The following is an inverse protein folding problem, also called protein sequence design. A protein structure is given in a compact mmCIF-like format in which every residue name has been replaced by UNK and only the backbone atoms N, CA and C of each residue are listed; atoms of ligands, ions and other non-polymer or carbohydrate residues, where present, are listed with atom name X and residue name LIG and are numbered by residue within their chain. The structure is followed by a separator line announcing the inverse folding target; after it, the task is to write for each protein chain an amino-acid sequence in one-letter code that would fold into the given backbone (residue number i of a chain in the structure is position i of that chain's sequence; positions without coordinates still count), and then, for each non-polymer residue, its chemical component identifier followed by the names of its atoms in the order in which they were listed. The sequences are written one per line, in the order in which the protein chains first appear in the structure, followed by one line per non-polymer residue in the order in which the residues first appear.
data_IF_458966857185
#
_entry.id   IF_458966857185
#
_cell.length_a   1.000
_cell.length_b   1.000
_cell.length_c   1.000
_cell.angle_alpha   90.00
_cell.angle_beta   90.00
_cell.angle_gamma   90.00
#
_symmetry.space_group_name_H-M   'P 1'
#
loop_
_entity.id
_entity.type
_entity.pdbx_description
1 polymer ?
#
# COMPACT_ATOMS: atom_id res chain seq x y z
N UNK A 1 -36.18 -8.10 48.87
CA UNK A 1 -36.14 -7.84 47.63
C UNK A 1 -34.67 -6.95 47.72
N UNK A 2 -34.05 -7.59 46.79
CA UNK A 2 -32.55 -7.26 46.89
C UNK A 2 -32.33 -6.65 45.59
N UNK A 3 -31.81 -5.06 45.42
CA UNK A 3 -31.64 -4.46 44.65
C UNK A 3 -30.45 -5.05 43.18
N UNK A 4 -30.99 -5.29 42.32
CA UNK A 4 -29.95 -5.71 41.08
C UNK A 4 -28.77 -4.75 40.86
N UNK A 5 -27.60 -5.20 41.13
CA UNK A 5 -26.42 -4.06 40.78
C UNK A 5 -25.92 -4.61 39.33
N UNK A 6 -26.27 -3.79 38.32
CA UNK A 6 -25.74 -4.00 37.17
C UNK A 6 -24.78 -2.99 37.04
N UNK A 7 -23.83 -3.87 37.31
CA UNK A 7 -22.16 -3.15 37.12
C UNK A 7 -22.14 -3.47 35.65
N UNK A 8 -22.12 -1.93 35.09
CA UNK A 8 -21.64 -1.71 33.73
C UNK A 8 -20.40 -2.53 33.19
N UNK A 9 -20.64 -3.53 31.92
CA UNK A 9 -19.21 -3.74 31.38
C UNK A 9 -18.89 -2.76 30.74
N UNK A 10 -17.86 -2.29 31.84
CA UNK A 10 -16.92 -1.58 30.62
C UNK A 10 -16.21 -2.47 30.03
N UNK A 11 -16.65 -2.61 28.67
CA UNK A 11 -15.83 -3.48 27.43
C UNK A 11 -14.47 -2.48 27.69
N UNK A 12 -13.60 -3.84 28.03
CA UNK A 12 -12.23 -3.41 27.64
C UNK A 12 -12.06 -3.45 26.10
N UNK A 13 -12.03 -1.76 25.81
CA UNK A 13 -11.17 -1.86 24.33
C UNK A 13 -9.74 -2.44 24.46
N UNK A 14 -9.65 -3.46 24.07
CA UNK A 14 -7.76 -3.58 23.83
C UNK A 14 -7.57 -2.71 23.07
N UNK A 15 -5.93 -2.97 22.57
CA UNK A 15 -5.06 -1.57 22.43
C UNK A 15 -5.90 -1.62 20.65
N UNK A 16 -5.88 -0.35 20.47
CA UNK A 16 -7.07 0.47 19.61
C UNK A 16 -5.80 -0.26 18.45
N UNK A 17 -6.31 -0.99 17.81
CA UNK A 17 -5.69 -0.72 16.47
C UNK A 17 -5.65 0.45 16.03
N UNK A 18 -4.96 1.42 15.72
CA UNK A 18 -4.98 3.00 15.30
C UNK A 18 -4.97 2.91 14.12
N UNK A 19 -6.31 3.61 13.33
CA UNK A 19 -6.33 3.53 11.81
C UNK A 19 -5.13 3.95 11.42
N UNK A 20 -4.75 3.54 10.01
CA UNK A 20 -3.59 3.70 9.58
C UNK A 20 -3.41 5.23 9.07
N UNK A 21 -1.82 5.86 9.43
CA UNK A 21 -1.50 6.70 9.32
C UNK A 21 -2.12 7.67 8.26
N UNK A 22 -2.70 8.69 7.88
CA UNK A 22 -2.58 8.88 6.84
C UNK A 22 -2.41 9.38 5.88
N UNK A 23 -1.13 10.38 6.35
CA UNK A 23 0.15 10.42 6.00
C UNK A 23 1.08 9.53 5.17
N UNK A 24 0.83 8.29 5.46
CA UNK A 24 1.94 7.08 5.28
C UNK A 24 1.03 6.87 4.18
N UNK A 25 -0.39 6.75 4.28
CA UNK A 25 -1.25 6.07 3.37
C UNK A 25 -0.52 6.92 1.72
N UNK A 26 -1.03 8.44 2.17
CA UNK A 26 -0.88 9.44 1.01
C UNK A 26 0.83 9.15 0.31
N UNK A 27 1.81 9.39 0.69
CA UNK A 27 2.93 8.97 0.68
C UNK A 27 3.21 7.50 0.31
N UNK A 28 2.91 6.32 0.57
CA UNK A 28 2.51 5.06 0.11
C UNK A 28 1.50 5.45 -1.79
N UNK A 29 0.97 6.09 -1.31
CA UNK A 29 0.00 6.51 -2.85
C UNK A 29 0.73 6.88 -3.94
N UNK A 30 1.20 7.94 -3.68
CA UNK A 30 2.04 8.95 -4.16
C UNK A 30 3.24 8.03 -5.01
N UNK A 31 4.47 7.59 -4.26
CA UNK A 31 5.33 6.89 -4.60
C UNK A 31 4.58 5.52 -5.42
N UNK A 32 3.71 4.84 -5.66
CA UNK A 32 2.70 3.97 -6.39
C UNK A 32 2.52 4.20 -7.52
N UNK A 33 2.16 5.66 -7.62
CA UNK A 33 1.56 6.21 -9.19
C UNK A 33 2.77 6.63 -9.54
N UNK A 34 3.66 7.39 -8.83
CA UNK A 34 5.33 7.32 -9.42
C UNK A 34 6.02 6.22 -10.41
N UNK A 35 5.65 5.10 -9.38
CA UNK A 35 6.17 3.82 -9.85
C UNK A 35 5.33 3.22 -11.16
N UNK A 36 4.06 3.51 -11.37
CA UNK A 36 3.31 3.07 -12.41
C UNK A 36 3.70 3.93 -13.45
N UNK A 37 3.80 5.35 -13.44
CA UNK A 37 4.51 6.17 -14.76
C UNK A 37 5.95 5.70 -15.08
N UNK A 38 7.06 5.55 -14.21
CA UNK A 38 8.53 5.51 -14.37
C UNK A 38 7.97 4.03 -15.48
N UNK A 39 6.87 3.10 -15.27
CA UNK A 39 7.28 1.55 -15.66
C UNK A 39 6.77 1.85 -17.29
N UNK A 40 5.42 3.20 -17.06
CA UNK A 40 5.07 3.23 -18.45
C UNK A 40 6.17 3.54 -19.45
N UNK A 41 6.51 4.88 -18.67
CA UNK A 41 7.95 5.44 -19.56
C UNK A 41 8.68 4.91 -20.41
N UNK A 42 9.62 3.85 -19.02
CA UNK A 42 10.68 3.05 -19.17
C UNK A 42 9.88 2.10 -20.18
N UNK A 43 8.78 1.59 -20.38
CA UNK A 43 8.05 -0.03 -20.81
C UNK A 43 8.08 0.46 -22.64
N UNK A 44 8.02 2.26 -22.82
CA UNK A 44 7.65 2.71 -24.14
C UNK A 44 9.35 3.18 -24.97
N UNK A 45 10.24 2.87 -24.26
CA UNK A 45 11.75 3.49 -24.31
C UNK A 45 12.38 2.25 -25.28
N UNK A 46 13.20 2.79 -25.87
CA UNK A 46 13.68 1.14 -26.79
C UNK A 46 14.73 0.40 -25.50
N UNK A 47 14.91 -0.43 -25.63
CA UNK A 47 15.07 -1.86 -24.98
C UNK A 47 17.11 -1.39 -25.00
N UNK A 48 18.03 -1.46 -23.70
CA UNK A 48 19.31 -1.16 -23.85
C UNK A 48 19.59 -2.91 -24.27
N UNK A 49 20.70 -3.21 -24.89
CA UNK A 49 20.71 -4.52 -25.47
C UNK A 49 21.40 -5.04 -24.99
N UNK A 50 21.58 -4.96 -23.15
CA UNK A 50 22.17 -5.46 -22.26
C UNK A 50 20.53 -6.44 -21.76
N UNK A 51 19.17 -5.86 -22.02
CA UNK A 51 18.26 -6.45 -21.76
C UNK A 51 17.60 -7.11 -22.53
N UNK A 52 17.90 -7.15 -24.10
CA UNK A 52 17.74 -7.74 -24.78
C UNK A 52 17.76 -9.50 -25.13
N UNK A 53 17.96 -10.08 -23.95
CA UNK A 53 17.69 -11.42 -23.88
C UNK A 53 16.48 -11.62 -23.54
N UNK A 54 16.13 -12.78 -24.26
CA UNK A 54 14.22 -12.53 -24.15
C UNK A 54 13.94 -12.96 -22.28
N UNK A 55 14.88 -14.28 -21.98
CA UNK A 55 14.90 -14.41 -20.19
C UNK A 55 15.12 -13.20 -19.61
N UNK A 56 15.73 -12.54 -19.34
CA UNK A 56 16.07 -11.57 -18.73
C UNK A 56 14.52 -10.08 -18.65
N UNK A 57 14.40 -10.20 -20.48
CA UNK A 57 13.16 -8.75 -20.51
C UNK A 57 11.90 -9.49 -19.85
N UNK A 58 11.58 -10.81 -19.93
CA UNK A 58 10.19 -11.25 -19.07
C UNK A 58 10.40 -11.67 -17.88
N UNK A 59 11.40 -11.75 -17.38
CA UNK A 59 11.82 -11.35 -15.52
C UNK A 59 11.66 -10.12 -15.22
N UNK A 60 11.91 -9.49 -15.97
CA UNK A 60 11.59 -7.45 -15.72
C UNK A 60 10.15 -7.44 -15.29
N UNK A 61 9.29 -8.03 -16.77
CA UNK A 61 7.40 -8.18 -16.88
C UNK A 61 7.16 -8.77 -15.41
N UNK A 62 7.85 -9.57 -15.11
CA UNK A 62 7.43 -10.63 -13.76
C UNK A 62 7.15 -9.49 -12.73
N UNK A 63 8.58 -9.26 -12.42
CA UNK A 63 8.94 -8.61 -11.19
C UNK A 63 8.08 -6.96 -11.24
N UNK A 64 8.27 -6.38 -12.04
CA UNK A 64 7.70 -5.34 -12.27
C UNK A 64 5.66 -5.42 -11.87
N UNK A 65 5.47 -6.10 -12.49
CA UNK A 65 3.88 -6.25 -12.63
C UNK A 65 3.70 -7.22 -10.95
N UNK A 66 4.94 -7.81 -10.40
CA UNK A 66 4.46 -8.76 -9.30
C UNK A 66 4.73 -7.20 -8.28
N UNK A 67 5.55 -6.48 -8.04
CA UNK A 67 5.86 -5.57 -7.41
C UNK A 67 4.57 -4.20 -7.72
N UNK A 68 4.34 -3.59 -8.52
CA UNK A 68 2.87 -2.89 -8.52
C UNK A 68 1.99 -3.02 -8.05
N UNK A 69 1.51 -4.70 -8.66
CA UNK A 69 0.22 -5.33 -7.52
C UNK A 69 0.12 -5.34 -6.26
N UNK A 70 1.51 -5.88 -5.77
CA UNK A 70 1.58 -6.17 -4.38
C UNK A 70 1.65 -4.97 -3.69
N UNK A 71 2.04 -3.63 -4.06
CA UNK A 71 2.19 -2.35 -3.76
C UNK A 71 1.25 -1.61 -3.73
N UNK A 72 -0.22 -1.31 -4.37
CA UNK A 72 -1.49 -1.12 -4.28
C UNK A 72 -2.37 -2.26 -3.54
N UNK A 73 -2.00 -3.54 -3.56
CA UNK A 73 -2.76 -4.08 -2.53
C UNK A 73 -2.76 -3.93 -0.88
N UNK A 74 -1.39 -3.05 -1.20
CA UNK A 74 -1.58 -2.66 0.57
C UNK A 74 -2.35 -1.31 1.03
N UNK A 75 -2.88 -0.54 0.17
CA UNK A 75 -3.66 -0.19 0.02
C UNK A 75 -5.21 0.25 0.28
N UNK A 76 -5.96 -1.19 0.05
CA UNK A 76 -7.19 -1.76 -0.35
C UNK A 76 -7.23 -3.08 0.53
N UNK A 77 -8.56 -2.96 0.98
CA UNK A 77 -9.27 -4.39 1.57
C UNK A 77 -9.48 -5.57 0.71
N UNK A 78 -9.52 -6.89 1.43
CA UNK A 78 -9.17 -7.82 0.34
C UNK A 78 -10.54 -8.34 -1.01
N UNK A 79 -11.29 -7.29 -1.01
CA UNK A 79 -12.33 -7.53 -1.83
C UNK A 79 -12.24 -6.57 -3.13
N UNK A 80 -10.91 -5.73 -3.02
CA UNK A 80 -10.89 -4.52 -4.37
C UNK A 80 -9.65 -5.49 -4.75
N UNK A 81 -8.88 -6.56 -4.43
CA UNK A 81 -7.58 -7.06 -5.20
C UNK A 81 -7.60 -7.38 -6.19
N UNK A 82 -8.70 -8.10 -6.65
CA UNK A 82 -9.37 -8.60 -8.26
C UNK A 82 -9.13 -7.48 -8.79
N UNK A 83 -10.34 -6.29 -8.73
CA UNK A 83 -10.12 -5.09 -9.25
C UNK A 83 -8.94 -4.40 -9.26
N UNK A 84 -7.94 -4.36 -8.35
CA UNK A 84 -6.50 -4.18 -8.42
C UNK A 84 -5.86 -4.93 -9.70
N UNK A 85 -5.79 -6.39 -9.94
CA UNK A 85 -5.05 -7.19 -10.59
C UNK A 85 -6.05 -6.96 -12.06
N UNK A 86 -7.18 -7.01 -12.17
CA UNK A 86 -8.01 -6.20 -13.64
C UNK A 86 -7.51 -5.16 -14.31
N UNK A 87 -7.17 -4.40 -13.22
CA UNK A 87 -6.53 -2.92 -13.62
C UNK A 87 -5.41 -3.10 -14.51
N UNK A 88 -4.41 -3.70 -13.65
CA UNK A 88 -3.07 -3.83 -14.11
C UNK A 88 -2.86 -5.36 -14.75
N UNK A 89 -3.53 -5.81 -15.09
CA UNK A 89 -3.80 -6.77 -16.83
C UNK A 89 -4.33 -5.79 -17.38
N UNK A 90 -5.06 -4.87 -17.99
CA UNK A 90 -5.90 -3.77 -18.32
C UNK A 90 -4.18 -3.08 -18.76
N UNK A 91 -3.36 -2.32 -17.96
CA UNK A 91 -2.24 -1.23 -18.47
C UNK A 91 -1.46 -2.66 -18.68
N UNK A 92 -1.01 -3.51 -19.18
CA UNK A 92 -0.16 -4.42 -19.40
C UNK A 92 -0.28 -4.42 -20.50
N UNK A 93 -1.56 -4.69 -21.05
CA UNK A 93 -2.40 -5.21 -22.71
C UNK A 93 -2.09 -3.66 -23.28
N UNK A 94 -2.10 -2.46 -22.39
CA UNK A 94 -2.18 -1.43 -22.97
C UNK A 94 -1.05 -0.69 -23.65
N UNK A 95 0.29 -1.52 -22.69
CA UNK A 95 1.28 -1.00 -22.87
C UNK A 95 2.20 -1.60 -24.06
N UNK A 96 1.87 -2.99 -24.04
CA UNK A 96 2.10 -3.82 -25.15
C UNK A 96 1.63 -3.52 -26.53
N UNK A 97 0.38 -2.96 -26.52
CA UNK A 97 -0.27 -2.44 -27.53
C UNK A 97 0.54 -1.12 -28.44
N UNK A 98 1.12 -0.50 -27.35
CA UNK A 98 1.27 0.94 -27.41
C UNK A 98 2.93 0.59 -28.05
N UNK A 99 3.70 -0.38 -27.73
CA UNK A 99 5.47 -0.88 -27.88
C UNK A 99 4.91 -1.36 -29.42
N UNK A 100 4.15 -2.12 -29.77
CA UNK A 100 3.55 -2.84 -31.22
C UNK A 100 3.99 -1.68 -32.28
N UNK A 101 3.24 -0.26 -31.62
CA UNK A 101 2.86 0.72 -32.59
C UNK A 101 4.62 1.74 -32.66
N UNK A 102 5.58 1.99 -31.12
CA UNK A 102 6.64 2.30 -31.15
C UNK A 102 7.80 2.44 -32.72
N UNK A 103 7.75 1.06 -33.28
CA UNK A 103 8.48 0.61 -34.83
C UNK A 103 10.13 0.05 -34.08
N UNK A 104 10.34 0.02 -32.85
CA UNK A 104 11.50 -0.46 -32.32
C UNK A 104 11.09 -1.50 -31.14
N UNK A 105 10.14 -1.45 -30.82
CA UNK A 105 9.78 -2.77 -29.80
C UNK A 105 8.23 -3.58 -30.60
N UNK A 106 7.98 -4.87 -30.66
CA UNK A 106 7.21 -5.97 -31.29
C UNK A 106 6.13 -6.50 -30.01
N UNK A 107 5.11 -6.45 -30.66
CA UNK A 107 3.95 -6.94 -29.79
C UNK A 107 3.92 -8.20 -29.61
N UNK A 108 4.42 -8.60 -27.99
CA UNK A 108 4.55 -10.05 -27.66
C UNK A 108 3.61 -10.56 -26.33
N UNK A 109 3.01 -11.66 -26.88
CA UNK A 109 1.80 -12.45 -26.35
C UNK A 109 2.83 -12.98 -24.75
N UNK A 110 4.09 -13.34 -25.14
CA UNK A 110 4.59 -13.77 -23.97
C UNK A 110 4.99 -12.74 -22.67
N UNK A 111 5.26 -11.31 -23.04
CA UNK A 111 5.76 -10.22 -22.60
C UNK A 111 4.14 -10.37 -21.12
N UNK A 112 2.68 -10.16 -22.46
CA UNK A 112 1.20 -10.45 -21.32
C UNK A 112 1.26 -11.41 -20.08
N UNK A 113 1.85 -12.90 -20.82
CA UNK A 113 2.07 -13.66 -19.75
C UNK A 113 2.73 -13.39 -18.70
N UNK A 114 3.75 -12.81 -18.88
CA UNK A 114 4.83 -12.64 -18.11
C UNK A 114 4.12 -11.17 -17.25
N UNK A 115 3.63 -10.41 -17.37
CA UNK A 115 2.63 -9.73 -16.72
C UNK A 115 1.63 -10.37 -15.99
N UNK A 116 1.06 -10.94 -16.49
CA UNK A 116 0.12 -11.95 -15.61
C UNK A 116 0.19 -12.53 -14.53
N UNK A 117 1.32 -13.25 -15.01
CA UNK A 117 2.52 -14.36 -13.93
C UNK A 117 3.20 -13.27 -12.81
N UNK A 118 3.02 -12.00 -12.55
CA UNK A 118 3.43 -11.58 -11.50
C UNK A 118 2.46 -11.01 -11.14
N UNK A 119 1.35 -10.85 -11.75
CA UNK A 119 -0.36 -10.30 -11.18
C UNK A 119 -0.19 -11.21 -10.06
N UNK A 120 -0.60 -12.84 -10.41
CA UNK A 120 -1.16 -13.91 -10.05
C UNK A 120 -0.26 -14.07 -8.38
N UNK A 121 1.28 -13.97 -8.63
CA UNK A 121 2.19 -14.16 -7.83
C UNK A 121 1.75 -13.01 -6.57
N UNK A 122 1.93 -11.90 -7.08
CA UNK A 122 1.49 -10.81 -6.08
C UNK A 122 -0.09 -11.23 -5.48
N UNK A 123 -0.93 -11.62 -6.29
CA UNK A 123 -2.12 -11.88 -5.24
C UNK A 123 -2.25 -13.03 -4.03
N UNK A 124 -1.04 -14.10 -4.61
CA UNK A 124 -0.74 -15.46 -3.94
C UNK A 124 -0.17 -14.86 -2.61
N UNK A 125 0.78 -13.98 -3.03
CA UNK A 125 1.85 -13.71 -1.91
C UNK A 125 1.20 -12.66 -0.92
N UNK A 126 0.34 -11.75 -1.61
CA UNK A 126 -0.59 -11.03 0.02
C UNK A 126 -1.80 -11.95 0.52
N UNK A 127 -2.11 -13.12 -0.30
CA UNK A 127 -3.04 -14.01 0.72
C UNK A 127 -1.94 -14.91 1.90
N UNK A 128 -0.61 -15.10 1.62
CA UNK A 128 0.46 -15.68 2.46
C UNK A 128 0.56 -14.28 3.54
N UNK A 129 0.05 -13.30 3.74
CA UNK A 129 0.37 -12.70 4.66
C UNK A 129 1.33 -11.33 4.60
N UNK A 130 1.65 -11.00 3.00
CA UNK A 130 2.54 -9.90 2.43
C UNK A 130 1.71 -8.71 2.33
N UNK A 131 0.45 -8.65 2.14
CA UNK A 131 -0.59 -7.24 2.21
C UNK A 131 -0.26 -6.66 3.75
N UNK A 132 0.29 -7.29 4.70
CA UNK A 132 0.62 -6.51 5.77
C UNK A 132 1.86 -5.61 6.01
N UNK A 133 2.77 -5.73 4.54
CA UNK A 133 3.18 -4.89 5.08
C UNK A 133 3.83 -2.88 5.27
N UNK A 134 2.91 -2.72 4.99
CA UNK A 134 2.34 -1.00 5.20
C UNK A 134 2.04 -0.66 6.47
N UNK A 135 1.12 -1.66 7.52
CA UNK A 135 1.00 -1.76 8.54
C UNK A 135 2.42 -2.31 9.47
N UNK A 136 2.98 -3.14 8.54
CA UNK A 136 4.14 -3.21 9.67
C UNK A 136 5.40 -2.16 9.25
N UNK A 137 5.41 -1.09 8.35
CA UNK A 137 6.18 -0.02 8.20
C UNK A 137 5.48 0.71 9.42
N UNK A 138 3.90 0.77 9.68
CA UNK A 138 4.16 1.88 10.36
C UNK A 138 4.36 1.31 11.63
N UNK A 139 4.38 0.09 12.01
CA UNK A 139 5.07 -0.34 13.31
C UNK A 139 6.35 -0.04 13.77
N UNK A 140 7.06 0.24 13.19
CA UNK A 140 8.67 0.25 13.05
C UNK A 140 8.30 1.39 12.83
N UNK A 141 7.87 2.50 12.13
CA UNK A 141 8.14 3.99 12.09
C UNK A 141 7.52 4.50 14.06
N UNK A 142 6.20 4.35 14.48
CA UNK A 142 5.34 4.23 15.39
C UNK A 142 6.36 4.08 16.87
N UNK A 143 7.11 2.93 16.54
CA UNK A 143 8.25 2.69 17.76
C UNK A 143 9.39 3.16 17.77
N UNK A 144 9.88 4.14 16.89
CA UNK A 144 10.88 5.08 17.05
C UNK A 144 10.31 7.02 17.24
N UNK A 145 9.74 6.83 17.33
CA UNK A 145 9.04 8.09 17.65
C UNK A 145 8.25 7.91 18.50
N UNK A 146 8.86 8.67 20.14
CA UNK A 146 8.53 8.15 21.36
C UNK A 146 7.17 9.47 21.23
N UNK A 147 6.29 8.59 22.10
CA UNK A 147 5.01 9.48 22.20
C UNK A 147 5.21 10.59 23.48
N UNK A 148 5.07 11.99 22.67
CA UNK A 148 4.86 13.02 23.42
C UNK A 148 3.73 13.15 24.55
N UNK A 149 3.97 12.77 25.92
CA UNK A 149 2.85 12.60 26.87
C UNK A 149 2.90 14.38 27.23
N UNK A 150 1.33 14.50 26.67
CA UNK A 150 0.81 15.36 26.73
C UNK A 150 1.03 16.02 28.11
N UNK A 151 1.94 17.42 28.18
CA UNK A 151 2.45 18.21 29.37
C UNK A 151 1.25 18.44 30.45
N UNK A 152 1.29 18.01 31.76
CA UNK A 152 0.56 17.93 32.75
C UNK A 152 -0.03 19.51 32.66
N UNK A 153 -1.35 19.83 32.29
CA UNK A 153 -1.78 21.28 32.26
C UNK A 153 -1.64 21.21 33.96
N UNK A 154 -0.81 22.46 34.57
CA UNK A 154 -0.88 22.79 35.98
C UNK A 154 -2.09 23.34 36.67
N UNK A 155 -2.89 22.47 37.20
CA UNK A 155 -3.93 22.95 38.11
C UNK A 155 -4.00 24.46 38.79
N UNK A 156 -2.49 24.95 38.64
CA UNK A 156 -2.71 25.55 39.55
C UNK A 156 -3.16 27.12 39.04
N UNK A 157 -3.99 27.07 38.05
CA UNK A 157 -4.46 28.50 37.63
C UNK A 157 -5.69 28.69 38.23
N UNK A 158 -6.36 28.14 38.74
CA UNK A 158 -7.55 29.05 39.63
C UNK A 158 -7.54 30.05 40.40
N UNK A 159 -7.91 31.17 39.72
CA UNK A 159 -8.11 32.66 40.59
C UNK A 159 -8.94 32.18 42.12
N UNK A 160 -8.48 32.53 43.10
CA UNK A 160 -9.40 32.55 44.36
C UNK A 160 -10.37 33.38 43.58
N UNK A 161 -11.66 32.85 43.92
CA UNK A 161 -12.87 33.42 43.92
C UNK A 161 -12.82 34.45 45.14
N UNK A 162 -12.34 35.61 45.46
CA UNK A 162 -13.13 36.32 46.67
C UNK A 162 -14.77 36.24 46.85
N UNK A 163 -14.90 35.48 47.76
CA UNK A 163 -16.10 36.14 48.01
C UNK A 163 -16.54 37.52 49.51
N UNK A 164 -16.99 38.29 48.59
CA UNK A 164 -17.45 39.51 48.76
C UNK A 164 -18.42 39.57 49.68
N UNK A 165 -19.05 39.33 51.09
CA UNK A 165 -20.13 39.78 51.96
C UNK A 165 -19.96 41.19 52.02
#
# INVERSE_FOLDING_TARGET
MTPFNTQSSAARSGPGYGAPNPRLRRAWAVIGWALVFLTIVLSLRPLPAAFAADNLDKLVHVLTYATLTLWFIQLAPAERWIRIALWFVGMGVAIEIAQGQTGYRYFSFADMVANATGIVTALLAARCGLSNLLTWCERVLAWRVPAIEPRPVDSETRPAVRDES
#
